data_IF_742308648795
#
_entry.id   IF_742308648795
#
_cell.length_a   1.000
_cell.length_b   1.000
_cell.length_c   1.000
_cell.angle_alpha   90.00
_cell.angle_beta   90.00
_cell.angle_gamma   90.00
#
_symmetry.space_group_name_H-M   'P 1'
#
loop_
_entity.id
_entity.type
_entity.pdbx_description
1 polymer ?
#
# COMPACT_ATOMS: atom_id res chain seq x y z
N UNK A 1 -7.78 -6.65 -8.45
CA UNK A 1 -7.38 -5.69 -6.74
C UNK A 1 -7.65 -4.43 -6.68
N UNK A 2 -7.94 -4.04 -5.96
CA UNK A 2 -7.92 -2.48 -5.89
C UNK A 2 -6.48 -1.86 -5.52
N UNK A 3 -5.90 -1.45 -6.08
CA UNK A 3 -5.03 -0.17 -5.97
C UNK A 3 -4.90 0.93 -5.12
N UNK A 4 -4.25 1.15 -4.36
CA UNK A 4 -4.20 2.15 -3.16
C UNK A 4 -2.79 3.00 -3.57
N UNK A 5 -2.76 4.43 -3.48
CA UNK A 5 -1.91 5.85 -3.76
C UNK A 5 -1.75 6.20 -2.60
N UNK A 6 -0.58 6.69 -2.40
CA UNK A 6 -0.27 7.53 -1.40
C UNK A 6 -0.04 8.94 -2.09
N UNK A 7 -1.22 9.42 -1.32
CA UNK A 7 -1.33 11.42 -1.01
C UNK A 7 0.09 11.82 -0.85
N UNK A 8 1.25 11.22 -0.03
CA UNK A 8 2.24 12.11 -0.24
C UNK A 8 3.40 12.11 -1.00
N UNK A 9 3.66 10.89 -1.48
CA UNK A 9 4.68 10.54 -2.85
C UNK A 9 3.76 10.33 -3.96
N UNK A 10 2.76 9.44 -3.99
CA UNK A 10 2.26 9.16 -5.42
C UNK A 10 2.95 7.71 -5.65
N UNK A 11 3.40 6.95 -4.51
CA UNK A 11 4.09 5.12 -4.42
C UNK A 11 2.36 4.51 -4.73
N UNK A 12 2.55 3.66 -5.33
CA UNK A 12 1.26 2.63 -5.90
C UNK A 12 1.28 1.28 -5.16
N UNK A 13 0.43 0.88 -4.00
CA UNK A 13 0.55 -0.28 -3.51
C UNK A 13 -0.47 -1.21 -4.50
N UNK A 14 0.40 -2.34 -5.27
CA UNK A 14 -0.87 -3.01 -5.95
C UNK A 14 -1.23 -4.25 -4.88
N UNK A 15 -1.71 -4.80 -4.74
CA UNK A 15 -1.97 -6.25 -3.71
C UNK A 15 -1.90 -6.97 -4.04
N UNK A 16 -1.51 -7.23 -5.99
CA UNK A 16 -1.17 -8.62 -6.44
C UNK A 16 -0.04 -8.36 -6.91
N UNK A 17 1.31 -7.42 -6.33
CA UNK A 17 2.12 -7.84 -6.39
C UNK A 17 2.85 -7.36 -4.86
N UNK A 18 2.10 -6.86 -3.82
CA UNK A 18 2.70 -6.80 -2.88
C UNK A 18 3.64 -5.94 -2.36
N UNK A 19 4.40 -6.08 -1.07
CA UNK A 19 5.24 -4.72 -0.88
C UNK A 19 6.50 -5.62 -0.31
N UNK A 20 7.60 -6.04 -1.05
CA UNK A 20 8.46 -7.17 -0.66
C UNK A 20 9.63 -6.02 0.16
N UNK A 21 9.85 -4.82 -0.39
CA UNK A 21 10.47 -4.04 0.97
C UNK A 21 9.45 -3.70 2.43
N UNK A 22 8.49 -4.19 2.51
CA UNK A 22 7.83 -4.46 3.50
C UNK A 22 7.29 -5.54 4.32
N UNK A 23 7.97 -6.42 3.32
CA UNK A 23 7.43 -7.89 3.96
C UNK A 23 6.10 -8.19 3.69
N UNK A 24 5.76 -7.74 2.52
CA UNK A 24 4.27 -8.25 2.24
C UNK A 24 4.28 -8.74 0.94
N UNK A 25 3.30 -10.23 1.50
CA UNK A 25 3.62 -11.28 0.22
C UNK A 25 2.45 -10.57 -0.90
N UNK A 26 2.66 -11.24 -1.96
CA UNK A 26 1.57 -10.67 -3.11
C UNK A 26 0.15 -11.41 -2.55
N UNK A 27 -0.82 -10.89 -3.47
CA UNK A 27 -1.83 -11.06 -3.09
C UNK A 27 -2.32 -10.76 -1.65
N UNK A 28 -1.84 -10.02 -1.26
CA UNK A 28 -1.96 -9.50 0.22
C UNK A 28 -3.40 -7.92 -0.22
N UNK A 29 -4.56 -7.96 0.68
CA UNK A 29 -5.33 -6.74 0.45
C UNK A 29 -4.46 -5.65 1.26
N UNK A 30 -5.03 -4.38 0.96
CA UNK A 30 -4.73 -3.26 1.55
C UNK A 30 -5.04 -3.07 2.85
N UNK A 31 -6.64 -3.58 3.10
CA UNK A 31 -7.14 -3.61 4.38
C UNK A 31 -6.20 -4.49 5.49
N UNK A 32 -5.78 -5.87 4.70
CA UNK A 32 -5.12 -6.71 5.35
C UNK A 32 -3.23 -6.25 5.73
N UNK A 33 -3.20 -4.88 5.57
CA UNK A 33 -1.81 -4.97 6.05
C UNK A 33 -1.84 -4.15 7.17
N UNK A 34 -1.09 -4.63 8.17
CA UNK A 34 -0.72 -4.12 9.69
C UNK A 34 -1.09 -2.75 9.81
N UNK A 35 -1.57 -1.96 11.18
CA UNK A 35 -1.82 -1.06 10.84
C UNK A 35 -0.67 -0.36 11.19
N UNK A 36 0.78 -0.53 11.23
CA UNK A 36 1.68 0.51 11.34
C UNK A 36 2.80 -0.06 10.07
N UNK A 37 1.82 -0.73 9.34
CA UNK A 37 2.90 -0.64 7.55
C UNK A 37 2.56 0.79 7.44
N UNK A 38 3.94 1.25 6.64
CA UNK A 38 3.92 2.52 6.14
C UNK A 38 4.07 2.55 4.80
N UNK A 39 3.87 3.51 4.26
CA UNK A 39 4.69 3.75 2.33
C UNK A 39 6.50 3.38 2.63
N UNK A 40 6.53 2.82 1.77
CA UNK A 40 7.93 1.88 1.42
C UNK A 40 8.93 3.21 0.77
N UNK A 41 7.89 4.06 0.33
CA UNK A 41 8.71 4.97 -0.43
C UNK A 41 9.04 6.38 0.55
N UNK A 42 8.26 6.73 1.23
CA UNK A 42 8.04 7.92 1.92
C UNK A 42 7.76 7.81 3.50
N UNK A 43 7.33 6.95 4.02
CA UNK A 43 7.23 6.66 5.59
C UNK A 43 5.44 7.09 5.88
N UNK A 44 4.67 7.35 4.36
CA UNK A 44 3.44 8.15 5.08
C UNK A 44 2.37 6.48 5.64
N UNK A 45 1.51 7.03 7.18
CA UNK A 45 1.15 5.90 7.42
C UNK A 45 -0.20 5.32 6.52
N UNK A 46 -0.59 4.45 6.60
CA UNK A 46 -1.68 3.54 5.79
C UNK A 46 -2.80 4.83 5.29
N UNK A 47 -3.21 6.07 6.47
CA UNK A 47 -4.39 6.48 6.52
C UNK A 47 -4.11 7.51 4.75
N UNK A 48 -3.02 7.47 5.03
CA UNK A 48 -2.64 8.35 3.90
C UNK A 48 -2.95 8.62 1.99
N UNK A 49 -3.26 6.55 2.46
CA UNK A 49 -3.69 6.42 0.74
C UNK A 49 -4.60 6.78 0.76
N UNK A 50 -5.20 6.73 -0.44
CA UNK A 50 -6.50 6.82 -1.45
C UNK A 50 -6.65 5.49 -2.26
N UNK A 51 -7.73 5.13 -2.16
CA UNK A 51 -8.01 4.00 -2.84
C UNK A 51 -8.08 4.19 -4.50
N UNK A 52 -7.20 3.64 -5.45
CA UNK A 52 -7.97 4.11 -7.10
C UNK A 52 -8.79 3.10 -7.56
N UNK A 53 -9.61 3.62 -8.30
CA UNK A 53 -10.54 2.68 -8.92
C UNK A 53 -10.67 3.22 -10.26
N UNK A 54 -10.13 1.57 -10.71
CA UNK A 54 -10.61 1.90 -12.14
C UNK A 54 -11.52 1.85 -13.13
#
# INVERSE_FOLDING_TARGET
MEQWECSQCGYIYDPAAGDPDGDIAPGTAFEDLPDDWICPNCGASKDQFEKIED
#
